data_IF_302223070053
#
_entry.id   IF_302223070053
#
_cell.length_a   1.000
_cell.length_b   1.000
_cell.length_c   1.000
_cell.angle_alpha   90.00
_cell.angle_beta   90.00
_cell.angle_gamma   90.00
#
_symmetry.space_group_name_H-M   'P 1'
#
loop_
_entity.id
_entity.type
_entity.pdbx_description
1 polymer ?
#
# COMPACT_ATOMS: atom_id res chain seq x y z
N UNK A 1 -30.83 -4.17 19.06
CA UNK A 1 -31.29 -2.63 19.17
C UNK A 1 -30.16 -2.07 18.92
N UNK A 2 -29.98 -1.38 17.51
CA UNK A 2 -28.83 -0.71 17.05
C UNK A 2 -28.44 0.52 17.84
N UNK A 3 -26.99 0.56 18.57
CA UNK A 3 -26.42 1.84 18.83
C UNK A 3 -26.41 2.66 17.66
N UNK A 4 -27.27 3.29 17.59
CA UNK A 4 -26.97 4.91 16.74
C UNK A 4 -25.62 5.75 17.63
N UNK A 5 -24.88 5.89 16.80
CA UNK A 5 -23.80 6.19 16.99
C UNK A 5 -23.83 7.92 17.49
N UNK A 6 -23.36 8.28 18.86
CA UNK A 6 -23.27 9.76 19.06
C UNK A 6 -22.12 10.32 18.97
N UNK A 7 -21.57 10.07 17.81
CA UNK A 7 -20.24 11.05 17.56
C UNK A 7 -20.99 11.29 15.67
N UNK A 8 -20.72 12.72 15.72
CA UNK A 8 -21.22 13.30 14.43
C UNK A 8 -20.27 13.31 13.72
N UNK A 9 -19.49 12.44 13.48
CA UNK A 9 -18.08 12.12 12.93
C UNK A 9 -18.81 11.69 11.23
N UNK A 10 -18.10 12.42 10.43
CA UNK A 10 -17.90 12.45 8.79
C UNK A 10 -17.35 11.04 8.31
N UNK A 11 -18.52 9.96 8.25
CA UNK A 11 -18.46 8.63 7.49
C UNK A 11 -17.57 8.75 6.42
N UNK A 12 -16.72 8.30 6.13
CA UNK A 12 -16.26 7.54 4.31
C UNK A 12 -17.13 7.38 3.86
N UNK A 13 -17.68 7.69 2.81
CA UNK A 13 -18.51 6.94 1.37
C UNK A 13 -17.54 6.09 0.75
N UNK A 14 -18.22 5.46 -0.33
CA UNK A 14 -17.93 4.39 -1.23
C UNK A 14 -16.57 4.54 -1.91
N UNK A 15 -16.66 5.81 -2.51
CA UNK A 15 -15.68 6.23 -3.13
C UNK A 15 -14.32 6.81 -2.65
N UNK A 16 -14.48 7.62 -1.70
CA UNK A 16 -13.41 7.85 -0.65
C UNK A 16 -12.97 6.37 -0.04
N UNK A 17 -13.50 5.04 -0.02
CA UNK A 17 -13.08 3.86 0.74
C UNK A 17 -12.18 3.66 -0.27
N UNK A 18 -12.99 3.38 -1.80
CA UNK A 18 -11.85 2.89 -2.53
C UNK A 18 -10.50 3.89 -2.78
N UNK A 19 -10.55 5.12 -2.30
CA UNK A 19 -9.66 5.87 -2.49
C UNK A 19 -8.80 5.91 -1.54
N UNK A 20 -9.17 5.66 -0.23
CA UNK A 20 -8.13 5.07 0.95
C UNK A 20 -7.48 3.50 0.28
N UNK A 21 -8.50 2.76 0.34
CA UNK A 21 -7.82 1.49 -0.05
C UNK A 21 -6.79 1.04 -1.14
N UNK A 22 -6.84 2.22 -2.24
CA UNK A 22 -5.83 2.27 -3.43
C UNK A 22 -4.59 3.18 -2.25
N UNK A 23 -4.82 4.23 -1.90
CA UNK A 23 -3.59 4.53 -1.19
C UNK A 23 -2.71 4.00 -0.50
N UNK A 24 -3.36 3.15 0.83
CA UNK A 24 -3.16 2.65 2.11
C UNK A 24 -2.35 1.32 1.32
N UNK A 25 -3.22 0.55 0.31
CA UNK A 25 -2.63 -0.50 -0.65
C UNK A 25 -1.57 -1.04 -1.67
N UNK A 26 -2.18 0.48 -2.35
CA UNK A 26 -1.60 0.13 -3.79
C UNK A 26 -0.34 1.31 -4.06
N UNK A 27 -0.75 2.43 -3.74
CA UNK A 27 -0.44 4.23 -3.71
C UNK A 27 0.23 3.77 -5.61
N UNK A 28 0.01 2.97 -6.07
CA UNK A 28 0.71 2.98 -7.92
C UNK A 28 2.00 2.50 -7.90
N UNK A 29 2.57 2.20 -9.22
CA UNK A 29 3.84 1.07 -9.31
C UNK A 29 5.19 1.78 -8.93
N UNK A 30 5.35 2.29 -7.93
CA UNK A 30 5.89 2.57 -7.48
C UNK A 30 6.74 1.73 -6.56
N UNK A 31 8.13 1.77 -6.17
CA UNK A 31 8.65 0.37 -5.46
C UNK A 31 8.89 -1.04 -6.14
N UNK A 32 7.95 -1.12 -7.06
CA UNK A 32 8.03 -2.61 -7.47
C UNK A 32 8.94 -2.64 -8.80
N UNK A 33 9.89 -1.84 -9.21
CA UNK A 33 10.71 -2.05 -10.22
C UNK A 33 11.75 -2.99 -10.18
N UNK A 34 12.34 -2.94 -9.01
CA UNK A 34 13.27 -4.11 -8.70
C UNK A 34 12.98 -5.31 -9.01
N UNK A 35 11.58 -5.84 -8.77
CA UNK A 35 11.16 -7.43 -9.29
C UNK A 35 11.42 -7.82 -10.15
N UNK A 36 11.43 -6.81 -11.27
CA UNK A 36 12.14 -7.07 -12.77
C UNK A 36 14.03 -7.58 -13.06
N UNK A 37 14.34 -6.65 -12.22
CA UNK A 37 15.80 -6.81 -11.87
C UNK A 37 15.82 -8.48 -10.97
N UNK A 38 15.19 -8.32 -10.20
CA UNK A 38 15.61 -10.00 -9.67
C UNK A 38 15.02 -10.91 -10.37
N UNK A 39 13.85 -10.98 -10.72
CA UNK A 39 13.17 -12.12 -11.68
C UNK A 39 13.03 -11.79 -13.24
N UNK A 40 13.71 -10.78 -13.73
CA UNK A 40 13.26 -10.75 -14.87
C UNK A 40 12.02 -10.49 -15.38
N UNK A 41 11.91 -10.29 -16.79
CA UNK A 41 10.30 -9.76 -16.46
C UNK A 41 8.97 -10.40 -17.12
N UNK A 42 9.69 -11.84 -17.67
CA UNK A 42 8.60 -13.18 -17.57
C UNK A 42 8.04 -13.09 -16.14
N UNK A 43 8.87 -13.27 -14.92
CA UNK A 43 8.25 -13.64 -14.17
C UNK A 43 7.79 -12.72 -13.19
N UNK A 44 8.47 -11.92 -13.06
CA UNK A 44 7.85 -10.34 -12.81
C UNK A 44 6.59 -10.20 -12.94
N UNK A 45 6.18 -10.50 -14.28
CA UNK A 45 4.57 -9.98 -14.86
C UNK A 45 3.97 -11.26 -14.75
N UNK A 46 4.15 -12.63 -14.82
CA UNK A 46 3.65 -13.87 -14.35
C UNK A 46 3.13 -13.49 -12.89
N UNK A 47 4.49 -13.69 -12.07
CA UNK A 47 4.15 -13.47 -10.87
C UNK A 47 3.49 -12.94 -10.61
N UNK A 48 3.32 -11.30 -10.62
CA UNK A 48 2.23 -10.76 -10.62
C UNK A 48 0.91 -10.68 -10.44
N UNK A 49 0.35 -11.89 -12.07
CA UNK A 49 -0.57 -11.91 -12.50
C UNK A 49 -1.43 -13.36 -11.31
N UNK A 50 -0.17 -14.48 -11.16
CA UNK A 50 -0.22 -15.39 -10.54
C UNK A 50 -0.62 -14.87 -9.15
N UNK A 51 -0.07 -14.34 -8.35
CA UNK A 51 -0.27 -13.54 -6.91
C UNK A 51 -2.01 -12.70 -6.77
N UNK A 52 -1.92 -11.96 -8.08
CA UNK A 52 -3.53 -11.59 -8.41
C UNK A 52 -4.25 -12.47 -8.32
N UNK A 53 -4.30 -13.51 -8.48
CA UNK A 53 -5.25 -14.39 -8.81
C UNK A 53 -5.38 -15.45 -7.74
N UNK A 54 -4.31 -15.92 -7.24
CA UNK A 54 -4.50 -16.82 -6.14
C UNK A 54 -4.00 -16.39 -5.21
N UNK A 55 -3.57 -15.60 -4.70
CA UNK A 55 -3.33 -14.58 -3.25
C UNK A 55 -4.23 -13.05 -3.35
N UNK A 56 -4.98 -12.74 -4.24
CA UNK A 56 -5.58 -11.32 -4.13
C UNK A 56 -6.98 -11.48 -4.05
N UNK A 57 -7.19 -12.44 -4.98
CA UNK A 57 -9.17 -12.71 -4.86
C UNK A 57 -9.48 -13.89 -3.94
N UNK A 58 -8.62 -14.82 -3.16
CA UNK A 58 -9.31 -15.25 -2.27
C UNK A 58 -8.83 -14.23 -0.77
N UNK A 59 -7.99 -13.77 -0.84
CA UNK A 59 -7.64 -12.79 -0.19
C UNK A 59 -9.04 -11.48 0.38
N UNK A 60 -9.16 -11.11 -0.88
CA UNK A 60 -10.67 -9.96 -1.40
C UNK A 60 -12.09 -11.07 -0.82
N UNK A 61 -12.06 -12.16 -1.42
CA UNK A 61 -13.27 -12.79 -1.08
C UNK A 61 -13.31 -12.73 0.59
N UNK A 62 -11.80 -13.34 1.10
CA UNK A 62 -11.93 -13.67 2.54
C UNK A 62 -12.47 -12.75 3.47
N UNK A 63 -12.06 -11.61 3.49
CA UNK A 63 -12.32 -10.24 4.01
C UNK A 63 -13.38 -9.53 4.01
N UNK A 64 -14.03 -10.19 2.53
CA UNK A 64 -15.06 -9.46 2.48
C UNK A 64 -16.63 -10.36 2.74
N UNK A 65 -15.95 -11.62 3.33
CA UNK A 65 -17.17 -12.03 3.94
C UNK A 65 -17.02 -11.95 4.98
N UNK A 66 -15.74 -11.94 6.08
CA UNK A 66 -15.59 -11.41 7.27
C UNK A 66 -15.79 -10.14 7.94
N UNK A 67 -15.80 -9.47 7.19
CA UNK A 67 -15.99 -8.02 7.45
C UNK A 67 -17.60 -7.76 7.48
N UNK A 68 -18.14 -8.31 6.08
CA UNK A 68 -19.31 -8.40 6.37
C UNK A 68 -20.44 -9.21 7.43
N UNK A 69 -19.68 -10.43 7.60
CA UNK A 69 -20.42 -10.79 9.26
C UNK A 69 -19.54 -10.55 10.54
N UNK A 70 -18.74 -9.66 10.80
CA UNK A 70 -18.04 -9.06 11.99
C UNK A 70 -17.71 -7.29 11.75
N UNK A 71 -18.74 -6.48 11.85
CA UNK A 71 -18.22 -5.15 11.40
C UNK A 71 -18.07 -4.72 12.63
N UNK A 72 -16.61 -4.78 13.22
CA UNK A 72 -16.45 -4.76 14.48
C UNK A 72 -14.90 -3.71 14.42
N UNK A 73 -14.88 -2.71 15.42
CA UNK A 73 -13.33 -1.92 15.64
C UNK A 73 -12.39 -2.68 15.95
N UNK A 74 -10.83 -2.33 15.56
CA UNK A 74 -10.06 -3.08 15.49
C UNK A 74 -9.99 -4.66 14.35
N UNK A 75 -10.79 -4.53 13.39
CA UNK A 75 -10.47 -5.53 12.14
C UNK A 75 -10.36 -6.81 12.15
N UNK A 76 -8.93 -7.15 11.96
CA UNK A 76 -8.66 -9.04 11.90
C UNK A 76 -8.54 -9.27 12.88
N UNK A 77 -8.01 -8.64 14.08
CA UNK A 77 -7.75 -8.97 15.63
C UNK A 77 -9.15 -9.41 15.99
N UNK A 78 -10.23 -8.63 16.34
CA UNK A 78 -11.76 -9.04 16.45
C UNK A 78 -11.87 -10.40 15.90
N UNK A 79 -11.11 -10.49 14.29
CA UNK A 79 -11.84 -11.73 13.56
C UNK A 79 -11.16 -12.90 14.43
N UNK A 80 -10.02 -12.86 14.38
CA UNK A 80 -9.35 -14.03 15.66
C UNK A 80 -10.03 -14.07 16.86
N UNK A 81 -10.17 -13.35 17.76
CA UNK A 81 -10.51 -13.35 18.89
C UNK A 81 -12.22 -13.94 19.40
N UNK A 82 -12.75 -13.69 18.04
CA UNK A 82 -14.44 -14.36 17.80
C UNK A 82 -13.74 -16.05 17.55
N UNK A 83 -13.13 -16.39 16.68
CA UNK A 83 -12.66 -17.74 16.23
C UNK A 83 -12.25 -18.67 16.99
N UNK A 84 -10.78 -17.92 17.86
CA UNK A 84 -10.06 -18.95 18.49
C UNK A 84 -9.98 -18.28 19.70
N UNK A 85 -10.53 -17.60 20.17
CA UNK A 85 -10.48 -17.22 21.74
C UNK A 85 -9.50 -15.85 21.82
N UNK A 86 -9.82 -15.23 22.98
CA UNK A 86 -8.66 -14.02 23.70
C UNK A 86 -7.29 -14.60 23.40
N UNK A 87 -6.62 -15.89 23.77
CA UNK A 87 -5.55 -16.27 23.84
C UNK A 87 -5.21 -15.74 22.19
N UNK A 88 -5.40 -16.55 21.33
CA UNK A 88 -5.03 -16.54 19.66
C UNK A 88 -5.65 -15.29 19.10
N UNK A 89 -6.71 -14.65 19.69
CA UNK A 89 -6.76 -13.54 19.30
C UNK A 89 -5.87 -12.48 19.66
N UNK A 90 -4.92 -12.38 20.73
CA UNK A 90 -3.84 -11.54 21.42
C UNK A 90 -2.84 -11.93 20.31
N UNK A 91 -2.35 -13.73 20.63
CA UNK A 91 -1.01 -13.18 19.68
C UNK A 91 -0.71 -13.10 18.04
N UNK A 92 -1.97 -13.27 17.58
CA UNK A 92 -2.40 -13.15 16.17
C UNK A 92 -2.48 -11.76 15.74
N UNK A 93 -3.24 -10.91 16.55
CA UNK A 93 -3.40 -9.37 16.54
C UNK A 93 -1.76 -8.87 16.97
N UNK A 94 -1.18 -9.53 17.92
CA UNK A 94 0.31 -9.16 18.09
C UNK A 94 1.12 -9.24 16.69
N UNK A 95 0.93 -10.32 16.45
CA UNK A 95 1.98 -11.05 15.06
C UNK A 95 1.25 -9.90 13.83
N UNK A 96 0.36 -9.57 14.03
CA UNK A 96 -0.05 -8.86 12.52
C UNK A 96 0.50 -7.40 12.98
N UNK A 97 0.39 -6.67 13.95
CA UNK A 97 0.85 -5.28 14.23
C UNK A 97 2.07 -5.68 13.95
N UNK A 98 2.91 -6.43 14.41
CA UNK A 98 4.43 -6.11 14.03
C UNK A 98 4.79 -6.43 12.39
N UNK A 99 4.04 -6.98 11.51
CA UNK A 99 3.97 -7.21 10.46
C UNK A 99 4.18 -5.68 9.65
N UNK A 100 2.84 -5.23 9.57
CA UNK A 100 2.82 -3.58 9.38
C UNK A 100 3.47 -2.56 10.15
N UNK A 101 4.22 -3.21 11.72
CA UNK A 101 5.20 -2.43 11.37
C UNK A 101 6.75 -2.45 10.71
N UNK A 102 6.70 -3.61 10.10
CA UNK A 102 8.24 -3.88 9.49
C UNK A 102 7.93 -3.21 7.92
N UNK A 103 6.76 -3.62 7.25
CA UNK A 103 6.04 -2.53 6.12
C UNK A 103 5.99 -1.38 6.37
N UNK A 104 5.73 -0.86 7.25
CA UNK A 104 5.58 0.50 8.00
C UNK A 104 7.08 1.87 7.55
N UNK A 105 8.26 0.62 7.80
CA UNK A 105 9.32 1.16 7.11
C UNK A 105 10.23 1.07 6.28
N UNK A 106 9.52 0.71 5.70
CA UNK A 106 9.52 0.26 3.77
C UNK A 106 9.31 1.82 2.89
N UNK A 107 8.28 1.95 3.30
CA UNK A 107 8.22 3.51 2.50
C UNK A 107 8.55 4.61 2.93
N UNK A 108 9.01 5.28 3.78
CA UNK A 108 10.13 5.88 4.10
C UNK A 108 11.39 6.26 3.52
N UNK A 109 11.78 4.45 3.57
CA UNK A 109 13.23 4.26 2.60
C UNK A 109 13.23 4.73 1.36
N UNK A 110 11.67 4.07 0.54
CA UNK A 110 11.33 4.15 -0.38
C UNK A 110 11.63 5.50 -0.81
N UNK A 111 10.93 6.82 -0.16
CA UNK A 111 10.53 7.79 -0.06
C UNK A 111 11.77 8.45 -0.35
N UNK A 112 12.78 8.41 0.20
CA UNK A 112 14.24 8.42 0.55
C UNK A 112 15.13 8.09 -0.60
N UNK A 113 15.21 7.07 -0.97
CA UNK A 113 16.13 6.29 -1.97
C UNK A 113 15.39 7.02 -3.41
N UNK A 114 14.12 7.23 -3.70
CA UNK A 114 13.11 7.85 -4.41
C UNK A 114 13.71 9.45 -4.64
N UNK A 115 13.88 9.92 -3.97
CA UNK A 115 14.28 11.42 -3.65
C UNK A 115 15.96 11.42 -3.99
N UNK A 116 16.98 10.59 -3.47
CA UNK A 116 18.03 10.34 -3.63
C UNK A 116 18.22 10.44 -5.56
N UNK A 117 17.81 8.92 -5.90
CA UNK A 117 18.34 8.09 -7.42
C UNK A 117 17.77 9.69 -8.40
N UNK A 118 16.79 10.05 -8.10
CA UNK A 118 16.33 11.34 -8.78
C UNK A 118 16.72 12.75 -9.03
N UNK A 119 16.62 12.95 -7.79
CA UNK A 119 17.08 14.44 -7.39
C UNK A 119 18.10 14.79 -6.82
N UNK A 120 18.93 13.92 -6.33
CA UNK A 120 20.42 14.31 -6.03
C UNK A 120 21.38 12.95 -5.63
N UNK A 121 21.58 12.30 -6.75
CA UNK A 121 22.49 11.19 -6.32
C UNK A 121 23.74 11.20 -5.70
N UNK A 122 24.47 12.46 -5.57
CA UNK A 122 25.50 12.35 -4.81
C UNK A 122 25.27 12.90 -3.20
N UNK A 123 24.17 12.83 -2.88
CA UNK A 123 23.41 12.90 -1.54
C UNK A 123 24.42 12.25 -0.35
N UNK A 124 24.42 12.67 0.74
CA UNK A 124 25.45 11.69 1.91
C UNK A 124 23.92 11.41 2.14
N UNK A 125 24.57 9.77 3.04
CA UNK A 125 23.54 9.19 4.13
C UNK A 125 23.16 9.47 4.72
N UNK A 126 23.27 10.72 5.80
CA UNK A 126 22.62 11.38 6.43
C UNK A 126 21.23 12.09 5.84
N UNK A 127 21.39 12.54 4.55
CA UNK A 127 20.03 13.43 3.91
C UNK A 127 18.88 12.20 3.62
N UNK A 128 19.39 11.03 3.52
CA UNK A 128 18.29 9.98 3.18
C UNK A 128 17.72 9.50 4.73
N UNK A 129 18.78 9.07 5.85
CA UNK A 129 18.09 9.34 7.51
C UNK A 129 17.10 10.43 7.48
N UNK A 130 17.95 11.83 7.30
CA UNK A 130 17.10 13.24 6.95
C UNK A 130 15.51 12.91 6.40
N UNK A 131 15.21 12.66 5.22
CA UNK A 131 14.23 12.52 4.82
C UNK A 131 13.66 11.49 5.44
N UNK A 132 13.84 10.02 5.76
CA UNK A 132 12.88 9.05 6.35
C UNK A 132 12.69 9.23 7.74
N UNK A 133 13.41 9.93 8.64
CA UNK A 133 13.01 10.84 9.95
C UNK A 133 11.71 11.40 9.83
N UNK A 134 12.39 12.19 9.02
CA UNK A 134 11.00 13.46 7.98
C UNK A 134 9.73 13.32 8.29
N UNK A 135 9.65 12.06 7.44
CA UNK A 135 8.30 11.79 6.96
C UNK A 135 7.92 10.96 8.12
N UNK A 136 8.60 10.40 8.78
CA UNK A 136 7.87 9.24 10.02
C UNK A 136 6.83 10.39 11.17
N UNK A 137 8.62 11.27 11.30
CA UNK A 137 7.70 12.48 11.99
C UNK A 137 6.41 13.70 11.35
N UNK A 138 7.00 13.73 10.04
CA UNK A 138 5.21 14.19 9.49
C UNK A 138 4.11 13.49 9.31
N UNK A 139 4.22 12.19 9.47
CA UNK A 139 2.77 10.82 9.23
C UNK A 139 2.38 11.19 10.50
N UNK A 140 3.51 11.16 11.65
CA UNK A 140 2.30 11.53 13.21
C UNK A 140 1.86 12.57 13.47
N UNK A 141 2.33 13.86 12.84
CA UNK A 141 1.59 15.10 12.97
C UNK A 141 0.72 15.21 12.18
N UNK A 142 0.22 14.57 11.02
CA UNK A 142 -0.48 14.56 10.80
C UNK A 142 -1.73 13.06 10.97
N UNK A 143 -1.72 12.16 11.07
CA UNK A 143 -2.47 11.58 11.97
C UNK A 143 -2.83 11.71 13.30
N UNK A 144 -1.88 12.42 14.41
CA UNK A 144 -2.59 13.38 15.47
C UNK A 144 -3.60 13.88 15.51
N UNK A 145 -4.12 14.44 14.17
CA UNK A 145 -4.88 15.28 13.68
C UNK A 145 -6.01 14.80 12.89
N UNK A 146 -6.08 13.55 12.99
CA UNK A 146 -7.27 12.48 13.08
C UNK A 146 -7.84 12.38 11.46
N UNK A 147 -8.63 11.76 11.16
CA UNK A 147 -9.65 11.27 10.03
C UNK A 147 -10.16 12.32 9.58
N UNK A 148 -10.60 13.50 9.56
CA UNK A 148 -11.60 14.29 9.07
C UNK A 148 -10.33 14.73 8.28
N UNK A 149 -9.17 15.08 8.30
CA UNK A 149 -8.15 15.65 7.58
C UNK A 149 -7.60 14.41 6.95
N UNK A 150 -7.75 13.31 6.71
CA UNK A 150 -7.27 11.58 6.14
C UNK A 150 -7.80 12.02 4.46
N UNK A 151 -9.54 11.66 5.43
CA UNK A 151 -9.94 10.84 3.80
C UNK A 151 -10.40 12.37 3.34
N UNK A 152 -10.55 13.32 3.15
CA UNK A 152 -10.11 14.04 1.64
C UNK A 152 -9.07 13.82 1.59
N UNK A 153 -7.61 14.20 1.90
CA UNK A 153 -6.01 13.65 2.12
C UNK A 153 -6.50 12.65 1.12
N UNK A 154 -6.68 11.41 1.34
CA UNK A 154 -6.82 9.92 0.45
C UNK A 154 -7.43 10.69 -0.96
N UNK A 155 -8.49 11.16 -1.30
CA UNK A 155 -9.10 11.83 -2.42
C UNK A 155 -8.05 12.06 -3.06
N UNK A 156 -7.07 13.17 -2.88
CA UNK A 156 -6.26 14.11 -3.16
C UNK A 156 -5.19 13.28 -3.74
N UNK A 157 -4.67 12.79 -3.01
CA UNK A 157 -3.28 11.31 -3.30
C UNK A 157 -3.95 10.99 -4.40
N UNK A 158 -5.02 9.90 -4.14
CA UNK A 158 -5.49 9.09 -5.62
C UNK A 158 -4.98 9.31 -6.50
N UNK A 159 -5.77 10.48 -6.89
CA UNK A 159 -5.68 11.31 -7.96
C UNK A 159 -4.53 11.69 -8.58
N UNK A 160 -3.01 12.43 -7.37
CA UNK A 160 -2.00 12.56 -7.94
C UNK A 160 -1.37 11.55 -8.61
N UNK A 161 -1.67 10.92 -7.96
CA UNK A 161 -0.97 9.15 -7.85
C UNK A 161 -1.43 8.25 -9.23
N UNK A 162 -2.62 8.32 -9.55
CA UNK A 162 -3.40 7.73 -10.63
C UNK A 162 -3.31 8.53 -12.23
N UNK A 163 -3.36 10.16 -12.12
CA UNK A 163 -3.08 10.49 -13.05
C UNK A 163 -1.85 10.64 -13.90
N UNK A 164 -1.16 10.67 -13.38
CA UNK A 164 0.63 10.26 -13.71
C UNK A 164 0.34 8.91 -14.63
N UNK A 165 0.21 7.86 -13.65
CA UNK A 165 0.00 6.24 -14.52
C UNK A 165 -1.27 6.73 -15.72
N UNK A 166 -2.04 7.01 -15.62
CA UNK A 166 -2.77 7.11 -16.78
C UNK A 166 -2.13 7.80 -17.64
N UNK A 167 -1.47 9.10 -17.59
CA UNK A 167 -0.59 9.11 -19.08
C UNK A 167 0.31 8.69 -19.58
N UNK A 168 1.38 8.11 -18.40
CA UNK A 168 2.38 6.74 -18.21
C UNK A 168 1.55 5.79 -19.37
N UNK A 169 0.80 4.71 -19.02
CA UNK A 169 -0.10 4.22 -20.09
C UNK A 169 -0.23 4.48 -21.23
N UNK A 170 -0.81 5.67 -21.09
CA UNK A 170 -1.15 6.18 -22.61
C UNK A 170 -0.40 6.61 -23.54
N UNK A 171 0.98 7.39 -23.18
CA UNK A 171 2.18 7.25 -23.93
C UNK A 171 3.26 5.72 -24.40
N UNK A 172 2.75 4.89 -23.50
CA UNK A 172 3.67 3.52 -23.44
C UNK A 172 2.98 2.55 -24.02
N UNK A 173 1.76 2.11 -23.52
CA UNK A 173 0.89 1.03 -24.28
C UNK A 173 1.38 0.60 -25.45
N UNK A 174 1.49 1.77 -26.56
CA UNK A 174 1.88 1.29 -28.22
C UNK A 174 2.92 0.54 -27.83
N UNK A 175 3.64 0.80 -27.11
CA UNK A 175 5.13 0.23 -27.08
C UNK A 175 5.17 -1.49 -25.93
N UNK A 176 4.40 -1.57 -26.31
CA UNK A 176 4.63 -3.15 -25.27
C UNK A 176 4.79 -4.06 -26.12
N UNK A 177 5.80 -4.52 -26.16
CA UNK A 177 6.03 -6.01 -27.08
C UNK A 177 5.97 -7.29 -26.10
N UNK A 178 5.46 -7.81 -26.80
CA UNK A 178 4.45 -9.34 -25.82
C UNK A 178 6.03 -10.27 -26.06
N UNK A 179 6.59 -10.20 -27.47
CA UNK A 179 7.60 -10.91 -27.86
C UNK A 179 8.45 -11.51 -26.69
N UNK A 180 8.96 -10.73 -26.02
CA UNK A 180 9.93 -10.86 -24.36
C UNK A 180 9.14 -11.13 -23.89
N UNK A 181 8.04 -11.91 -23.96
CA UNK A 181 7.36 -13.28 -22.62
C UNK A 181 6.95 -13.92 -22.76
N UNK A 182 7.74 -14.53 -24.23
CA UNK A 182 7.37 -16.05 -25.02
C UNK A 182 8.66 -17.00 -24.47
N UNK A 183 9.83 -15.69 -24.30
CA UNK A 183 10.90 -16.53 -23.86
C UNK A 183 11.22 -16.27 -22.49
N UNK A 184 11.78 -17.66 -21.26
CA UNK A 184 12.59 -17.05 -19.92
C UNK A 184 13.69 -15.92 -19.83
N UNK A 185 13.72 -15.48 -19.46
CA UNK A 185 14.64 -14.53 -19.06
C UNK A 185 14.96 -14.28 -17.80
N UNK A 186 16.36 -14.92 -17.43
CA UNK A 186 16.80 -14.63 -16.00
C UNK A 186 17.91 -13.78 -15.92
N UNK A 187 17.91 -13.34 -14.75
CA UNK A 187 18.81 -12.11 -14.45
C UNK A 187 20.29 -12.93 -14.44
N UNK A 188 21.18 -12.23 -14.78
CA UNK A 188 22.83 -13.07 -14.68
C UNK A 188 22.69 -13.59 -13.00
N UNK A 189 23.10 -14.69 -13.01
CA UNK A 189 23.94 -14.81 -11.43
C UNK A 189 22.35 -15.39 -10.41
N UNK A 190 21.34 -15.23 -11.05
CA UNK A 190 19.94 -15.47 -10.50
C UNK A 190 19.61 -17.51 -11.04
N UNK A 191 19.36 -17.73 -10.19
CA UNK A 191 18.56 -19.37 -10.46
C UNK A 191 17.42 -19.29 -10.77
N UNK A 192 16.89 -20.29 -11.64
CA UNK A 192 15.22 -20.06 -11.68
C UNK A 192 14.64 -20.64 -9.96
N UNK A 193 14.83 -20.70 -8.85
CA UNK A 193 14.05 -20.71 -7.97
C UNK A 193 14.16 -19.46 -7.16
N UNK A 194 15.50 -19.04 -7.58
CA UNK A 194 15.44 -17.49 -6.55
C UNK A 194 14.63 -16.28 -7.69
N UNK A 195 14.66 -16.62 -9.13
CA UNK A 195 13.84 -15.96 -9.29
C UNK A 195 12.38 -15.69 -9.59
N UNK A 196 11.88 -17.49 -9.50
CA UNK A 196 10.38 -17.04 -8.55
C UNK A 196 10.23 -16.84 -7.47
N UNK A 197 10.88 -17.29 -6.33
CA UNK A 197 10.46 -16.48 -5.01
C UNK A 197 10.78 -15.36 -5.17
N UNK A 198 11.45 -14.01 -5.39
CA UNK A 198 11.27 -12.56 -6.31
C UNK A 198 9.79 -12.29 -6.11
N UNK A 199 9.24 -12.95 -8.03
CA UNK A 199 8.52 -12.68 -8.12
C UNK A 199 7.13 -13.00 -7.22
N UNK A 200 7.12 -14.30 -6.65
CA UNK A 200 6.19 -14.91 -5.69
C UNK A 200 5.98 -13.56 -4.48
N UNK A 201 7.35 -13.25 -3.92
CA UNK A 201 7.46 -12.59 -2.53
C UNK A 201 7.11 -10.83 -2.75
N UNK A 202 7.51 -10.40 -3.58
CA UNK A 202 6.55 -8.74 -5.01
C UNK A 202 5.08 -9.59 -4.60
N UNK A 203 4.85 -10.21 -5.56
CA UNK A 203 3.43 -10.44 -5.41
C UNK A 203 2.98 -10.67 -4.21
N UNK A 204 3.22 -11.12 -2.95
CA UNK A 204 2.40 -11.50 -1.69
C UNK A 204 2.45 -9.74 -1.26
N UNK A 205 3.51 -9.08 -1.38
CA UNK A 205 3.73 -7.88 -0.88
C UNK A 205 2.42 -6.95 -1.39
N UNK A 206 2.62 -6.77 -3.06
CA UNK A 206 1.42 -6.14 -3.98
C UNK A 206 -0.28 -6.17 -3.95
N UNK A 207 -0.16 -7.70 -3.37
CA UNK A 207 -1.49 -8.09 -2.94
C UNK A 207 -2.08 -8.17 -1.37
N UNK A 208 -0.96 -7.75 -0.59
CA UNK A 208 -1.58 -7.79 1.14
C UNK A 208 -2.17 -6.59 1.63
N UNK A 209 -2.25 -6.56 2.91
CA UNK A 209 -3.07 -5.55 3.28
C UNK A 209 -4.56 -5.04 3.53
N UNK A 210 -5.81 -5.69 2.46
CA UNK A 210 -6.63 -5.59 1.90
C UNK A 210 -7.86 -5.60 3.19
N UNK A 211 -6.93 -6.35 4.45
CA UNK A 211 -7.64 -6.52 5.76
C UNK A 211 -7.83 -5.13 6.53
N UNK A 212 -6.58 -4.16 6.33
CA UNK A 212 -6.38 -3.31 7.51
C UNK A 212 -7.13 -2.23 7.97
N UNK A 213 -7.92 -1.73 6.99
CA UNK A 213 -8.97 -0.81 7.10
C UNK A 213 -10.12 -1.16 7.89
N UNK A 214 -9.99 -2.59 7.50
CA UNK A 214 -11.41 -3.19 8.91
C UNK A 214 -11.17 -2.57 9.98
N UNK A 215 -9.52 -2.49 10.39
CA UNK A 215 -9.33 -1.78 11.90
C UNK A 215 -9.95 -0.35 12.29
N UNK A 216 -10.15 0.44 11.35
CA UNK A 216 -11.27 1.41 11.24
C UNK A 216 -12.57 1.93 10.86
N UNK A 217 -13.26 0.47 10.96
CA UNK A 217 -14.36 0.19 10.91
C UNK A 217 -15.75 1.28 10.81
N UNK A 218 -15.46 1.84 12.34
CA UNK A 218 -16.35 2.62 12.61
C UNK A 218 -16.20 4.18 11.60
N UNK A 219 -15.00 4.41 10.81
CA UNK A 219 -14.94 5.43 10.02
C UNK A 219 -15.51 4.97 8.76
N UNK A 220 -16.75 4.21 8.54
CA UNK A 220 -16.85 3.90 7.23
C UNK A 220 -18.27 3.82 6.78
N UNK A 221 -18.97 4.11 5.78
CA UNK A 221 -20.72 4.43 6.08
C UNK A 221 -20.52 3.03 5.33
N UNK A 222 -21.62 2.58 5.56
CA UNK A 222 -22.47 0.85 5.62
C UNK A 222 -21.28 0.12 5.23
N UNK A 223 -20.30 -0.02 5.93
CA UNK A 223 -19.04 -0.90 6.07
C UNK A 223 -19.53 -2.65 5.11
N UNK A 224 -20.87 -3.04 5.52
CA UNK A 224 -21.05 -4.36 5.56
C UNK A 224 -21.34 -4.51 4.03
N UNK A 225 -21.85 -3.67 3.22
CA UNK A 225 -21.66 -3.59 1.47
C UNK A 225 -20.70 -2.43 0.80
N UNK A 226 -20.35 -1.61 1.35
CA UNK A 226 -19.03 -0.69 0.91
C UNK A 226 -17.81 -1.06 0.62
N UNK A 227 -17.85 -1.88 2.11
CA UNK A 227 -15.76 -2.34 2.33
C UNK A 227 -15.44 -3.88 0.75
N UNK A 228 -16.84 -4.44 1.09
CA UNK A 228 -16.52 -5.40 -0.42
C UNK A 228 -16.39 -5.25 -1.36
N UNK A 229 -17.60 -4.37 -1.82
CA UNK A 229 -17.17 -4.02 -2.95
C UNK A 229 -15.83 -3.12 -3.22
N UNK A 230 -15.65 -1.94 -2.67
CA UNK A 230 -14.28 -1.22 -2.46
C UNK A 230 -13.18 -2.19 -2.78
N UNK A 231 -13.17 -3.34 -2.12
CA UNK A 231 -12.07 -4.29 -2.26
C UNK A 231 -11.73 -4.80 -3.38
N UNK A 232 -13.04 -5.68 -4.33
CA UNK A 232 -13.14 -5.71 -5.41
C UNK A 232 -12.46 -4.31 -6.43
N UNK A 233 -12.94 -3.48 -6.39
CA UNK A 233 -12.47 -1.86 -6.91
C UNK A 233 -10.81 -1.92 -7.12
N UNK A 234 -10.73 -1.81 -5.75
CA UNK A 234 -9.09 -1.94 -5.22
C UNK A 234 -8.05 -2.78 -6.48
N UNK A 235 -8.59 -4.27 -6.18
CA UNK A 235 -7.86 -5.18 -6.12
C UNK A 235 -7.63 -5.37 -7.75
N UNK A 236 -8.49 -4.90 -8.84
CA UNK A 236 -8.61 -4.28 -10.43
C UNK A 236 -7.95 -3.37 -10.83
N UNK A 237 -7.92 -2.42 -10.06
CA UNK A 237 -6.82 -0.95 -9.80
C UNK A 237 -5.72 -1.21 -10.24
N UNK A 238 -5.39 -2.45 -8.61
CA UNK A 238 -3.82 -2.80 -8.19
C UNK A 238 -3.34 -3.52 -9.64
N UNK A 239 -3.63 -4.80 -9.82
CA UNK A 239 -3.61 -5.62 -10.75
C UNK A 239 -3.31 -4.53 -12.13
N UNK A 240 -4.34 -3.72 -12.83
CA UNK A 240 -3.81 -2.95 -13.76
C UNK A 240 -2.86 -2.10 -13.50
N UNK A 241 -2.55 -1.42 -12.45
CA UNK A 241 -1.74 -0.25 -12.00
C UNK A 241 -0.40 -0.56 -11.65
N UNK A 242 0.01 -2.12 -11.88
CA UNK A 242 1.16 -2.69 -10.75
C UNK A 242 2.04 -3.34 -12.76
N UNK A 243 0.94 -4.14 -13.35
CA UNK A 243 1.19 -5.14 -14.52
C UNK A 243 1.66 -3.92 -16.01
N UNK A 244 0.98 -2.93 -15.97
CA UNK A 244 0.96 -1.93 -16.96
C UNK A 244 1.98 -1.49 -17.12
N UNK A 245 2.47 -0.12 -15.94
CA UNK A 245 3.34 0.47 -16.05
C UNK A 245 4.74 -0.51 -16.43
N UNK A 246 4.65 -1.34 -15.39
CA UNK A 246 5.83 -2.42 -15.41
C UNK A 246 6.19 -3.00 -17.12
N UNK A 247 5.31 -3.37 -18.04
CA UNK A 247 5.26 -3.76 -18.97
C UNK A 247 6.00 -3.17 -20.12
N UNK A 248 5.23 -1.60 -20.02
CA UNK A 248 5.66 -0.19 -20.51
C UNK A 248 7.15 0.10 -20.50
N UNK A 249 7.39 -0.24 -18.91
CA UNK A 249 8.87 -0.03 -18.57
C UNK A 249 9.97 -0.85 -19.18
N UNK A 250 9.62 -1.82 -19.29
CA UNK A 250 10.52 -3.37 -19.72
C UNK A 250 10.74 -2.86 -21.02
N UNK A 251 9.20 -2.60 -21.82
CA UNK A 251 9.68 -2.33 -23.64
C UNK A 251 9.97 -1.14 -24.02
N UNK A 252 10.33 -0.16 -22.79
CA UNK A 252 11.08 1.37 -23.02
C UNK A 252 12.44 1.13 -22.85
N UNK A 253 13.06 0.21 -21.68
CA UNK A 253 13.98 0.06 -21.39
C UNK A 253 14.00 -1.32 -21.17
N UNK A 254 15.28 -2.25 -22.03
CA UNK A 254 15.00 -3.42 -21.87
C UNK A 254 16.54 -4.29 -21.48
N UNK A 255 17.13 -3.28 -20.71
CA UNK A 255 18.27 -3.09 -19.76
C UNK A 255 17.81 -3.74 -18.44
N UNK A 256 16.58 -4.29 -18.20
CA UNK A 256 15.60 -4.63 -17.24
C UNK A 256 16.91 -5.15 -15.89
N UNK A 257 17.72 -5.78 -16.26
CA UNK A 257 18.57 -6.44 -14.76
C UNK A 257 20.10 -5.49 -14.19
N UNK A 258 19.47 -4.29 -15.16
CA UNK A 258 20.03 -3.22 -14.33
C UNK A 258 19.09 -2.13 -13.63
N UNK A 259 17.92 -2.63 -13.70
CA UNK A 259 16.89 -1.72 -12.58
C UNK A 259 17.23 -1.59 -11.40
N UNK A 260 16.75 -0.26 -10.65
CA UNK A 260 16.78 0.03 -9.55
C UNK A 260 15.43 0.96 -9.30
N UNK A 261 15.29 1.35 -7.73
CA UNK A 261 14.34 2.52 -7.60
C UNK A 261 14.13 3.32 -8.35
N UNK A 262 13.02 3.97 -8.86
CA UNK A 262 13.03 5.04 -9.71
C UNK A 262 12.95 4.85 -10.93
N UNK A 263 13.21 3.48 -11.29
CA UNK A 263 13.34 3.34 -12.74
C UNK A 263 11.92 3.63 -13.48
N UNK A 264 10.92 4.06 -13.13
CA UNK A 264 9.47 4.41 -13.95
C UNK A 264 10.15 5.40 -14.20
N UNK A 265 10.39 6.33 -13.09
CA UNK A 265 10.38 7.81 -13.60
C UNK A 265 11.15 8.17 -14.64
N UNK A 266 12.42 7.23 -15.12
CA UNK A 266 13.21 7.47 -15.79
C UNK A 266 12.36 6.92 -17.42
N UNK A 267 11.67 5.91 -17.28
CA UNK A 267 10.60 5.49 -18.24
C UNK A 267 10.06 6.96 -18.47
N UNK A 268 9.42 7.27 -17.59
CA UNK A 268 8.35 8.71 -17.73
C UNK A 268 9.11 9.76 -18.54
N UNK A 269 10.27 10.29 -17.97
CA UNK A 269 11.44 11.22 -19.10
C UNK A 269 11.22 10.65 -20.24
N UNK A 270 11.85 9.00 -20.53
CA UNK A 270 11.53 8.97 -21.92
C UNK A 270 10.40 8.71 -22.84
N UNK A 271 9.65 8.81 -22.09
CA UNK A 271 7.88 8.95 -23.02
C UNK A 271 7.46 10.22 -23.32
N UNK A 272 7.24 10.97 -21.74
CA UNK A 272 6.86 12.61 -21.91
C UNK A 272 7.84 13.86 -21.33
N UNK A 273 9.18 13.45 -21.46
CA UNK A 273 10.14 14.51 -21.22
C UNK A 273 9.98 14.94 -19.64
N UNK A 274 10.88 15.70 -19.30
CA UNK A 274 11.34 16.38 -17.97
C UNK A 274 10.38 16.62 -16.99
N UNK A 275 9.30 17.93 -17.48
CA UNK A 275 8.21 17.70 -16.85
C UNK A 275 7.39 16.55 -16.25
N UNK A 276 7.05 15.23 -17.17
CA UNK A 276 6.20 14.19 -16.96
C UNK A 276 7.70 13.65 -15.77
N UNK A 277 8.06 13.48 -15.91
CA UNK A 277 9.24 12.74 -15.31
C UNK A 277 8.82 13.57 -14.24
N UNK A 278 9.41 14.71 -13.62
CA UNK A 278 9.38 15.16 -12.20
C UNK A 278 7.73 15.12 -11.75
N UNK A 279 6.58 15.25 -12.36
CA UNK A 279 5.68 14.84 -12.22
C UNK A 279 5.21 13.35 -11.24
N UNK A 280 5.94 12.41 -12.36
CA UNK A 280 5.93 10.71 -11.90
C UNK A 280 6.59 10.50 -10.98
N UNK A 281 7.59 11.41 -10.45
CA UNK A 281 8.62 11.12 -9.10
C UNK A 281 7.36 11.89 -7.95
N UNK A 282 7.08 12.98 -8.31
CA UNK A 282 6.38 13.30 -7.16
C UNK A 282 5.37 13.05 -7.15
N UNK A 283 4.22 11.93 -7.57
CA UNK A 283 3.91 10.74 -7.35
C UNK A 283 3.85 9.86 -6.68
N UNK A 284 5.42 9.18 -6.89
CA UNK A 284 6.25 8.57 -6.16
C UNK A 284 6.09 8.92 -4.42
N UNK A 285 6.80 9.75 -4.68
CA UNK A 285 6.55 10.55 -3.20
C UNK A 285 5.32 10.56 -2.40
N UNK A 286 4.49 10.91 -3.03
CA UNK A 286 3.12 10.76 -2.38
C UNK A 286 2.28 9.98 -2.54
N UNK A 287 2.76 8.77 -3.18
CA UNK A 287 1.94 7.22 -2.58
C UNK A 287 3.45 6.83 -2.04
N UNK A 288 4.49 6.98 -1.64
CA UNK A 288 5.11 6.44 -0.12
C UNK A 288 4.58 7.37 0.86
N UNK A 289 4.37 8.44 0.40
CA UNK A 289 3.54 9.39 2.36
C UNK A 289 2.14 9.03 2.46
N UNK A 290 0.98 8.60 1.56
CA UNK A 290 -0.06 8.13 1.33
C UNK A 290 0.26 6.65 2.32
N UNK A 291 1.33 5.60 1.89
CA UNK A 291 1.15 4.70 2.57
C UNK A 291 1.04 4.30 4.10
N UNK A 292 2.92 4.83 4.02
CA UNK A 292 3.24 5.15 5.56
C UNK A 292 1.86 5.67 6.42
N UNK A 293 1.36 6.62 5.51
CA UNK A 293 -0.10 7.23 6.41
C UNK A 293 -0.87 6.96 7.08
N UNK A 294 -1.50 5.53 5.38
CA UNK A 294 -2.42 4.70 5.87
C UNK A 294 -2.09 3.61 6.99
N UNK A 295 -0.44 3.26 7.55
CA UNK A 295 -0.41 2.21 7.83
C UNK A 295 -0.31 2.70 9.61
N UNK A 296 -0.08 3.85 9.76
CA UNK A 296 -0.14 4.64 10.32
C UNK A 296 -1.41 4.69 11.53
N UNK A 297 -2.05 5.01 10.72
CA UNK A 297 -3.72 5.03 10.67
C UNK A 297 -4.16 3.78 11.32
N UNK A 298 -4.01 2.28 10.57
CA UNK A 298 -4.23 1.28 11.16
C UNK A 298 -3.66 0.90 12.06
N UNK A 299 -2.17 1.05 12.19
CA UNK A 299 -1.56 0.33 13.44
C UNK A 299 -2.10 0.50 14.50
N UNK A 300 -2.24 2.19 14.91
CA UNK A 300 -2.71 2.93 16.13
C UNK A 300 -3.59 2.22 16.55
N UNK A 301 -5.26 2.04 15.59
CA UNK A 301 -6.23 1.39 15.70
C UNK A 301 -6.07 0.42 15.98
N UNK A 302 -5.34 -0.76 16.02
CA UNK A 302 -5.25 -1.64 16.25
C UNK A 302 -4.93 -1.86 17.67
N UNK A 303 -3.90 -1.31 17.98
CA UNK A 303 -2.99 -1.55 19.42
C UNK A 303 -4.11 -0.64 20.23
N UNK A 304 -4.76 0.10 19.72
CA UNK A 304 -5.79 1.02 21.14
C UNK A 304 -6.78 -0.38 20.85
N UNK A 305 -7.43 -1.17 20.00
CA UNK A 305 -8.44 -2.14 20.22
C UNK A 305 -8.03 -3.27 21.28
N UNK A 306 -6.47 -3.99 21.04
CA UNK A 306 -5.74 -4.38 21.96
C UNK A 306 -5.75 -4.55 23.42
N UNK A 307 -5.57 -2.72 22.98
CA UNK A 307 -5.13 -1.99 24.75
C UNK A 307 -6.83 -2.03 25.12
N UNK A 308 -7.51 -1.92 24.63
CA UNK A 308 -8.98 -1.87 25.02
C UNK A 308 -9.64 -3.01 26.09
N UNK A 309 -8.99 -4.26 25.30
CA UNK A 309 -9.11 -5.27 25.83
C UNK A 309 -8.44 -5.97 26.52
N UNK A 310 -7.43 -4.87 27.80
CA UNK A 310 -6.65 -5.53 28.42
C UNK A 310 -5.15 -6.23 28.39
N UNK A 311 -5.31 -6.37 27.12
CA UNK A 311 -3.61 -7.01 26.85
C UNK A 311 -2.73 -6.18 26.81
N UNK A 312 -2.48 -4.30 26.64
CA UNK A 312 -1.94 -3.80 26.63
C UNK A 312 -1.81 -2.83 27.73
N UNK A 313 -0.86 -2.02 28.64
CA UNK A 313 -1.18 -0.85 29.12
C UNK A 313 -2.00 0.09 28.97
N UNK A 314 -2.88 0.77 30.11
CA UNK A 314 -3.79 1.87 29.69
C UNK A 314 -3.65 3.08 28.90
N UNK A 315 -2.47 3.22 29.19
CA UNK A 315 -1.96 4.56 28.07
C UNK A 315 -1.73 4.43 27.20
N UNK A 316 -1.75 3.31 26.21
CA UNK A 316 -1.87 3.00 24.65
C UNK A 316 -3.14 3.16 24.05
N UNK A 317 -3.97 2.98 25.09
CA UNK A 317 -5.64 3.41 24.51
C UNK A 317 -5.51 4.49 24.75
N UNK A 318 -5.26 5.66 25.26
CA UNK A 318 -5.53 6.96 25.34
C UNK A 318 -5.52 7.70 24.11
N UNK A 319 -7.00 8.14 23.83
CA UNK A 319 -7.31 8.93 22.44
C UNK A 319 -7.14 10.74 23.06
N UNK A 320 -6.79 11.32 21.41
CA UNK A 320 -6.87 12.66 21.92
C UNK A 320 -8.23 13.29 22.17
N UNK A 321 -8.46 14.21 22.82
CA UNK A 321 -10.28 14.95 23.42
C UNK A 321 -10.72 15.61 22.09
N UNK A 322 -9.73 16.08 20.99
CA UNK A 322 -10.59 17.06 20.38
C UNK A 322 -10.17 16.61 18.61
N UNK A 323 -9.63 15.06 18.48
CA UNK A 323 -9.95 14.39 17.11
C UNK A 323 -9.95 12.61 17.64
N UNK A 324 -10.35 12.55 18.50
CA UNK A 324 -10.15 11.22 19.02
C UNK A 324 -9.51 10.22 18.35
N UNK A 325 -8.58 10.40 18.12
CA UNK A 325 -7.52 9.54 17.77
C UNK A 325 -6.62 8.92 18.89
N UNK A 326 -5.89 7.56 18.40
CA UNK A 326 -5.25 6.81 19.49
C UNK A 326 -3.69 7.79 19.33
N UNK A 327 -3.38 8.46 20.89
CA UNK A 327 -2.04 9.13 21.02
C UNK A 327 -1.20 8.86 22.02
N UNK A 328 -1.82 7.27 22.55
CA UNK A 328 -0.59 6.51 23.28
C UNK A 328 -0.28 5.33 22.38
N UNK A 329 -0.63 5.28 21.94
CA UNK A 329 -0.53 3.79 20.19
C UNK A 329 0.24 4.15 18.97
#
# INVERSE_FOLDING_TARGET
MARRNKTGKSKMRFWTTVSAMFVIYCGGPYGIEEVVAQSGPTFAIFGLLFMAVFWGIPGVLQNSELISAIPMEGGVYQWYKKSWGDYWGFQLGWLEWLTWMFDAALYPTLLAEYFVIFIWPEAPVSVSWGLTLSMIWLTVIVNLRGVELVGPLFNVLTWLQIIPVILFVYYGVGLIDLDVYTSLHLPPQTDLTTAVVFALIFGVWNFSGYSGLASAADEIDDIESNYPKALIVTLMLSVVVYVIPLMIGIAVNPNWNLWSEAQLNLVALALGGTAFAWWFNLAAQTSNFGLINGEMLLMSHLLKAISDDGHLPNYISKTNSKYDTPVGA
#
